data_IF_616546578855
#
_entry.id   IF_616546578855
#
_cell.length_a   1.000
_cell.length_b   1.000
_cell.length_c   1.000
_cell.angle_alpha   90.00
_cell.angle_beta   90.00
_cell.angle_gamma   90.00
#
_symmetry.space_group_name_H-M   'P 1'
#
loop_
_entity.id
_entity.type
_entity.pdbx_description
1 polymer ?
#
# COMPACT_ATOMS: atom_id res chain seq x y z
N UNK A 1 -19.03 -8.42 -27.15
CA UNK A 1 -19.38 -9.14 -25.46
C UNK A 1 -17.40 -9.71 -25.13
N UNK A 2 -16.78 -8.54 -25.11
CA UNK A 2 -14.93 -8.55 -24.80
C UNK A 2 -14.72 -7.58 -23.52
N UNK A 3 -15.84 -7.34 -22.47
CA UNK A 3 -15.62 -6.76 -21.43
C UNK A 3 -15.31 -7.42 -20.16
N UNK A 4 -16.03 -8.58 -20.36
CA UNK A 4 -16.19 -9.43 -18.84
C UNK A 4 -14.93 -10.30 -18.91
N UNK A 5 -14.02 -10.66 -20.08
CA UNK A 5 -12.99 -11.56 -19.66
C UNK A 5 -11.42 -9.89 -19.18
N UNK A 6 -11.74 -9.16 -19.67
CA UNK A 6 -10.96 -8.10 -18.98
C UNK A 6 -10.74 -7.62 -17.40
N UNK A 7 -11.86 -7.97 -17.13
CA UNK A 7 -12.49 -7.45 -15.49
C UNK A 7 -12.20 -8.57 -14.87
N UNK A 8 -12.34 -9.73 -15.21
CA UNK A 8 -12.10 -11.03 -14.86
C UNK A 8 -10.44 -11.46 -14.57
N UNK A 9 -9.82 -10.74 -15.36
CA UNK A 9 -8.05 -10.97 -15.00
C UNK A 9 -7.12 -9.83 -14.03
N UNK A 10 -8.21 -8.74 -13.58
CA UNK A 10 -7.91 -8.06 -12.37
C UNK A 10 -8.36 -8.05 -10.99
N UNK A 11 -9.01 -9.32 -10.76
CA UNK A 11 -9.34 -9.66 -9.58
C UNK A 11 -8.88 -9.52 -8.12
N UNK A 12 -9.08 -8.66 -7.11
CA UNK A 12 -8.15 -8.01 -6.16
C UNK A 12 -7.84 -9.38 -5.61
N UNK A 13 -8.80 -9.70 -5.03
CA UNK A 13 -8.67 -10.86 -3.93
C UNK A 13 -7.76 -11.88 -4.36
N UNK A 14 -8.10 -12.59 -5.90
CA UNK A 14 -6.90 -13.75 -6.34
C UNK A 14 -5.57 -12.83 -6.61
N UNK A 15 -5.24 -11.70 -6.51
CA UNK A 15 -3.45 -11.28 -6.60
C UNK A 15 -3.31 -11.38 -5.64
N UNK A 16 -4.08 -11.00 -4.26
CA UNK A 16 -3.89 -10.47 -3.03
C UNK A 16 -3.44 -12.12 -2.29
N UNK A 17 -4.11 -12.89 -3.02
CA UNK A 17 -3.69 -14.84 -2.89
C UNK A 17 -2.40 -15.08 -3.25
N UNK A 18 -2.15 -14.63 -4.64
CA UNK A 18 -1.06 -15.39 -4.70
C UNK A 18 0.06 -14.30 -4.73
N UNK A 19 -0.21 -13.13 -4.46
CA UNK A 19 1.30 -12.55 -3.82
C UNK A 19 1.32 -12.99 -2.20
N UNK A 20 0.60 -13.13 -1.58
CA UNK A 20 0.78 -13.88 -0.02
C UNK A 20 1.83 -15.40 -0.44
N UNK A 21 1.24 -16.30 -1.36
CA UNK A 21 1.36 -17.57 -1.31
C UNK A 21 3.37 -17.44 -1.89
N UNK A 22 3.45 -16.24 -2.71
CA UNK A 22 4.31 -16.13 -3.47
C UNK A 22 5.82 -15.15 -2.15
N UNK A 23 4.93 -14.49 -1.30
CA UNK A 23 5.79 -13.82 -0.19
C UNK A 23 6.44 -14.73 0.89
N UNK A 24 7.49 -13.96 0.90
CA UNK A 24 8.61 -14.83 2.60
C UNK A 24 6.93 -14.91 3.95
N UNK A 25 5.62 -14.34 3.91
CA UNK A 25 5.21 -14.42 4.78
C UNK A 25 5.07 -16.01 5.19
N UNK A 26 4.74 -16.95 3.93
CA UNK A 26 3.96 -17.80 3.65
C UNK A 26 5.34 -18.66 3.13
N UNK A 27 5.09 -18.88 1.75
CA UNK A 27 6.52 -20.37 1.27
C UNK A 27 7.11 -20.05 0.09
N UNK A 28 7.19 -18.37 0.27
CA UNK A 28 8.17 -18.49 -1.59
C UNK A 28 9.14 -16.98 -1.02
N UNK A 29 9.34 -16.09 -1.53
CA UNK A 29 10.70 -15.37 -1.77
C UNK A 29 10.40 -13.77 -1.99
N UNK A 30 11.22 -12.92 -1.39
CA UNK A 30 11.05 -11.51 -1.46
C UNK A 30 10.92 -11.52 -3.14
N UNK A 31 12.01 -11.79 -4.12
CA UNK A 31 11.87 -12.41 -5.37
C UNK A 31 11.50 -12.64 -5.86
N UNK A 32 9.88 -13.36 -5.72
CA UNK A 32 9.43 -13.95 -6.15
C UNK A 32 8.20 -13.21 -6.29
N UNK A 33 7.83 -12.58 -5.14
CA UNK A 33 6.64 -11.59 -4.61
C UNK A 33 6.93 -10.16 -5.50
N UNK A 34 8.24 -10.04 -5.82
CA UNK A 34 8.43 -8.20 -6.53
C UNK A 34 8.33 -8.66 -8.32
N UNK A 35 8.59 -9.78 -8.18
CA UNK A 35 8.39 -10.16 -9.76
C UNK A 35 7.18 -10.55 -10.62
N UNK A 36 6.18 -11.15 -9.63
CA UNK A 36 4.83 -11.01 -9.36
C UNK A 36 4.51 -9.47 -9.62
N UNK A 37 5.22 -9.12 -8.23
CA UNK A 37 4.29 -7.40 -8.39
C UNK A 37 4.35 -6.62 -10.01
N UNK A 38 5.34 -6.68 -10.51
CA UNK A 38 6.33 -6.10 -11.20
C UNK A 38 5.41 -6.33 -12.88
N UNK A 39 5.18 -7.87 -13.01
CA UNK A 39 4.37 -8.26 -13.88
C UNK A 39 3.00 -8.27 -13.87
N UNK A 40 2.21 -8.14 -12.75
CA UNK A 40 1.57 -7.48 -12.52
C UNK A 40 0.68 -5.86 -13.05
N UNK A 41 1.93 -4.58 -12.53
CA UNK A 41 2.50 -3.31 -12.80
C UNK A 41 2.47 -3.24 -14.46
N UNK A 42 3.44 -4.23 -14.95
CA UNK A 42 3.73 -3.92 -16.41
C UNK A 42 2.28 -4.02 -17.13
N UNK A 43 1.03 -4.69 -16.92
CA UNK A 43 -0.14 -5.32 -17.57
C UNK A 43 -1.35 -4.88 -17.01
N UNK A 44 -1.60 -4.07 -16.04
CA UNK A 44 -2.56 -3.69 -15.53
C UNK A 44 -3.04 -2.09 -15.79
N UNK A 45 -4.13 -2.44 -16.30
CA UNK A 45 -4.14 -0.64 -16.33
C UNK A 45 -4.23 0.20 -14.72
N UNK A 46 -3.78 1.74 -14.79
CA UNK A 46 -3.18 2.03 -13.20
C UNK A 46 -4.82 2.24 -12.58
N UNK A 47 -5.84 1.73 -13.13
CA UNK A 47 -7.25 2.18 -11.90
C UNK A 47 -7.85 0.77 -11.49
N UNK A 48 -7.22 -0.27 -12.49
CA UNK A 48 -7.65 -1.78 -12.36
C UNK A 48 -7.50 -1.74 -10.51
N UNK A 49 -8.16 -2.79 -10.16
CA UNK A 49 -8.24 -3.57 -8.31
C UNK A 49 -6.96 -3.53 -7.97
N UNK A 50 -6.20 -4.41 -8.86
CA UNK A 50 -4.58 -4.15 -8.42
C UNK A 50 -3.84 -3.28 -8.11
N UNK A 51 -4.36 -1.82 -8.58
CA UNK A 51 -3.60 -0.80 -8.02
C UNK A 51 -2.62 -0.61 -7.04
N UNK A 52 -2.97 -0.79 -5.46
CA UNK A 52 -2.76 -1.46 -4.43
C UNK A 52 -1.43 -1.99 -4.12
N UNK A 53 -1.40 -3.09 -5.26
CA UNK A 53 -0.38 -4.44 -5.04
C UNK A 53 0.83 -3.91 -4.70
N UNK A 54 1.36 -2.93 -5.83
CA UNK A 54 2.94 -2.28 -5.86
C UNK A 54 3.18 -2.05 -4.30
N UNK A 55 1.98 -1.35 -3.29
CA UNK A 55 2.76 -1.39 -2.12
C UNK A 55 3.03 -2.30 -1.06
N UNK A 56 2.27 -3.53 -1.30
CA UNK A 56 2.37 -4.18 -0.36
C UNK A 56 4.03 -5.08 -0.13
N UNK A 57 4.55 -5.03 -1.00
CA UNK A 57 6.02 -5.73 -1.21
C UNK A 57 6.87 -4.05 -0.22
N UNK A 58 6.36 -3.14 -0.24
CA UNK A 58 7.27 -2.18 0.35
C UNK A 58 6.93 -1.81 1.84
N UNK A 59 5.76 -2.01 2.07
CA UNK A 59 5.02 -1.98 3.56
C UNK A 59 5.73 -3.39 4.34
N UNK A 60 5.63 -4.61 3.48
CA UNK A 60 6.31 -5.62 4.39
C UNK A 60 7.68 -5.56 4.45
N UNK A 61 8.52 -5.10 3.64
CA UNK A 61 9.98 -4.52 3.77
C UNK A 61 10.24 -3.79 4.72
N UNK A 62 9.34 -2.48 4.92
CA UNK A 62 9.08 -1.71 5.92
C UNK A 62 9.05 -2.12 7.23
N UNK A 63 8.30 -2.92 7.20
CA UNK A 63 7.22 -4.15 8.56
C UNK A 63 8.93 -4.97 8.79
N UNK A 64 9.73 -5.54 8.25
CA UNK A 64 10.57 -6.68 8.56
C UNK A 64 11.94 -5.99 8.92
N UNK A 65 11.82 -4.88 8.16
CA UNK A 65 13.12 -4.25 8.38
C UNK A 65 13.05 -3.53 9.83
N UNK A 66 11.88 -2.88 10.13
CA UNK A 66 11.71 -2.56 11.55
C UNK A 66 11.77 -3.47 12.90
N UNK A 67 11.02 -4.66 12.47
CA UNK A 67 10.73 -5.78 13.54
C UNK A 67 12.25 -6.27 13.91
N UNK A 68 13.20 -6.77 12.86
CA UNK A 68 14.72 -6.76 13.34
C UNK A 68 15.33 -5.86 14.79
N UNK A 69 14.98 -4.56 14.28
CA UNK A 69 15.84 -3.61 15.18
C UNK A 69 17.11 -3.14 14.78
N UNK A 70 17.80 -2.36 15.51
CA UNK A 70 19.59 -2.06 15.34
C UNK A 70 19.61 -0.85 14.03
N UNK A 71 20.31 -1.93 13.43
CA UNK A 71 21.02 -0.59 12.18
C UNK A 71 19.64 -1.25 10.64
N UNK A 72 18.88 -2.23 10.97
CA UNK A 72 18.08 -2.41 9.73
C UNK A 72 16.84 -2.03 10.12
N UNK A 73 16.35 -1.29 11.27
CA UNK A 73 15.11 -0.23 11.97
C UNK A 73 15.65 0.90 11.33
N UNK A 74 16.96 1.47 11.03
CA UNK A 74 17.57 2.72 11.31
C UNK A 74 18.15 3.20 9.49
N UNK A 75 17.71 1.72 8.80
CA UNK A 75 17.68 1.69 7.55
C UNK A 75 16.45 1.97 6.36
N UNK A 76 15.37 1.07 7.80
CA UNK A 76 14.18 1.21 6.95
C UNK A 76 13.86 2.50 6.60
N UNK A 77 13.91 3.48 6.72
CA UNK A 77 13.16 4.74 6.40
C UNK A 77 14.20 4.91 4.70
N UNK A 78 15.28 4.61 4.71
CA UNK A 78 15.97 5.03 3.06
C UNK A 78 15.01 4.07 2.21
N UNK A 79 14.14 3.16 2.49
CA UNK A 79 13.68 2.17 1.80
C UNK A 79 12.42 3.10 0.89
N UNK A 80 12.05 4.10 1.58
CA UNK A 80 10.66 4.99 0.78
C UNK A 80 11.68 6.34 0.26
N UNK A 81 12.69 6.61 0.41
CA UNK A 81 13.44 7.67 -0.63
C UNK A 81 14.15 6.57 -1.62
N UNK A 82 13.64 5.05 -1.59
CA UNK A 82 13.76 4.70 -3.22
C UNK A 82 13.34 5.18 -4.48
N UNK A 83 14.45 5.03 -5.58
CA UNK A 83 13.53 4.86 -6.76
C UNK A 83 11.70 4.25 -6.91
N UNK A 84 12.39 3.08 -6.49
CA UNK A 84 10.88 2.23 -6.22
C UNK A 84 9.75 2.72 -5.60
N UNK A 85 10.27 3.15 -4.73
CA UNK A 85 8.69 3.52 -4.16
C UNK A 85 8.50 4.87 -4.14
N UNK A 86 9.41 5.89 -4.35
CA UNK A 86 9.05 7.21 -5.68
C UNK A 86 7.71 6.85 -6.34
N UNK A 87 7.77 6.10 -8.05
CA UNK A 87 7.62 5.73 -8.88
C UNK A 87 6.37 5.01 -8.13
N UNK A 88 5.89 4.45 -7.16
CA UNK A 88 4.73 3.68 -6.92
C UNK A 88 3.77 4.85 -6.11
N UNK A 89 4.68 5.87 -4.84
CA UNK A 89 4.23 6.56 -4.26
C UNK A 89 3.10 7.85 -4.92
N UNK A 90 4.28 8.62 -6.16
CA UNK A 90 4.18 9.87 -6.61
C UNK A 90 2.46 9.86 -7.51
N UNK A 91 2.63 8.93 -8.26
CA UNK A 91 0.93 8.65 -9.51
C UNK A 91 0.05 8.48 -8.10
N UNK A 92 -0.01 7.49 -7.52
CA UNK A 92 -1.11 7.05 -6.42
C UNK A 92 -1.61 8.37 -5.72
N UNK A 93 -0.17 8.84 -5.12
CA UNK A 93 -0.74 10.14 -4.06
C UNK A 93 -1.76 11.59 -5.20
N UNK A 94 -1.09 11.68 -6.51
CA UNK A 94 -1.52 12.37 -7.14
C UNK A 94 -3.36 12.03 -7.80
N UNK A 95 -3.37 10.81 -7.61
CA UNK A 95 -4.72 11.04 -8.57
C UNK A 95 -5.49 9.99 -7.25
N UNK A 96 -5.30 9.14 -7.01
CA UNK A 96 -6.21 7.71 -6.34
C UNK A 96 -7.18 8.75 -4.66
N UNK A 97 -6.55 9.60 -4.41
CA UNK A 97 -7.73 10.11 -3.24
C UNK A 97 -8.60 11.36 -4.23
N UNK A 98 -8.57 11.22 -5.30
CA UNK A 98 -9.62 12.00 -6.07
C UNK A 98 -11.14 11.09 -5.95
N UNK A 99 -11.98 11.82 -5.92
CA UNK A 99 -13.83 11.23 -5.96
C UNK A 99 -13.39 10.42 -7.28
N UNK A 100 -14.25 9.47 -7.28
CA UNK A 100 -14.32 8.30 -8.59
C UNK A 100 -12.78 7.80 -9.67
N UNK A 101 -11.79 8.36 -8.74
CA UNK A 101 -10.02 7.74 -9.59
C UNK A 101 -10.46 6.17 -9.67
N UNK A 102 -10.75 5.47 -8.14
CA UNK A 102 -10.71 4.26 -7.72
C UNK A 102 -12.38 3.87 -8.26
N UNK A 103 -12.23 3.05 -9.19
CA UNK A 103 -13.88 2.65 -9.53
C UNK A 103 -14.30 1.24 -9.00
N UNK A 104 -13.65 0.86 -7.93
CA UNK A 104 -13.92 -0.58 -7.26
C UNK A 104 -13.98 -0.43 -5.97
N UNK A 105 -14.75 -1.41 -5.85
CA UNK A 105 -15.10 -1.78 -4.06
C UNK A 105 -14.47 -1.53 -3.14
N UNK A 106 -13.25 -2.21 -3.48
CA UNK A 106 -11.90 -1.85 -1.92
C UNK A 106 -11.15 -1.15 -2.62
N UNK A 107 -11.57 0.20 -3.15
CA UNK A 107 -10.71 1.42 -3.09
C UNK A 107 -9.95 2.07 -1.62
N UNK A 108 -11.11 1.82 -0.70
CA UNK A 108 -10.66 2.92 0.36
C UNK A 108 -9.84 1.38 0.98
N UNK A 109 -9.33 0.01 1.29
CA UNK A 109 -8.47 -0.47 1.25
C UNK A 109 -6.52 -0.08 0.77
N UNK A 110 -7.06 0.36 -0.58
CA UNK A 110 -5.56 0.95 -1.19
C UNK A 110 -5.29 2.25 -0.99
N UNK A 111 -6.32 2.99 -0.72
CA UNK A 111 -6.09 4.40 0.27
C UNK A 111 -5.89 4.02 1.64
N UNK A 112 -5.91 3.20 2.66
CA UNK A 112 -5.41 2.73 3.61
C UNK A 112 -3.76 2.71 3.43
N UNK A 113 -3.73 1.75 2.51
CA UNK A 113 -2.32 1.48 1.58
C UNK A 113 -1.07 2.89 1.80
N UNK A 114 -1.98 3.67 0.97
CA UNK A 114 -1.28 5.11 0.33
C UNK A 114 -1.28 5.87 1.91
N UNK A 115 -2.39 5.87 2.60
CA UNK A 115 -1.88 6.83 3.80
C UNK A 115 -0.84 6.49 4.70
N UNK A 116 -0.92 5.00 4.50
CA UNK A 116 -0.01 4.36 6.05
C UNK A 116 1.57 4.64 5.66
N UNK A 117 1.68 4.49 3.86
CA UNK A 117 3.13 4.42 3.35
C UNK A 117 3.62 5.96 3.27
N UNK A 118 2.81 6.91 3.33
CA UNK A 118 3.22 8.24 3.28
C UNK A 118 3.26 8.63 4.40
N UNK A 119 3.03 8.09 5.57
CA UNK A 119 3.07 8.56 7.15
C UNK A 119 4.66 7.29 7.16
N UNK A 120 4.51 6.29 6.76
CA UNK A 120 5.56 5.73 7.02
C UNK A 120 7.12 6.05 6.02
N UNK A 121 6.28 7.08 5.15
CA UNK A 121 8.07 7.30 4.55
C UNK A 121 8.81 9.14 5.24
N UNK A 122 8.08 9.26 6.12
CA UNK A 122 8.03 10.60 6.54
C UNK A 122 7.20 11.95 6.09
N UNK A 123 6.62 11.27 5.37
CA UNK A 123 5.28 12.83 4.26
C UNK A 123 4.00 12.74 5.45
N UNK A 124 3.60 12.95 6.25
CA UNK A 124 2.29 12.56 7.00
C UNK A 124 1.57 13.74 6.33
N UNK A 125 1.77 14.94 5.43
CA UNK A 125 1.18 16.19 5.42
C UNK A 125 0.50 15.94 4.02
N UNK A 126 1.49 14.35 3.02
CA UNK A 126 1.23 14.07 1.96
C UNK A 126 -0.08 13.16 1.88
N UNK A 127 -0.55 12.77 2.81
CA UNK A 127 -1.42 11.58 3.16
C UNK A 127 -2.53 12.21 3.65
N UNK A 128 -2.99 13.61 3.91
CA UNK A 128 -3.67 14.25 4.48
C UNK A 128 -5.27 13.72 3.41
N UNK A 129 -4.67 14.00 2.12
CA UNK A 129 -5.42 13.88 0.74
C UNK A 129 -6.20 12.22 0.94
N UNK A 130 -5.51 11.60 1.09
CA UNK A 130 -5.89 9.69 1.16
C UNK A 130 -6.83 9.87 2.59
N UNK A 131 -6.27 10.51 3.73
CA UNK A 131 -7.11 10.35 5.12
C UNK A 131 -8.62 10.76 4.99
N UNK A 132 -8.71 11.99 3.78
CA UNK A 132 -10.07 12.85 3.60
C UNK A 132 -11.13 11.83 2.88
N UNK A 133 -10.26 10.85 2.00
CA UNK A 133 -11.01 9.69 0.67
C UNK A 133 -11.67 8.42 2.11
N UNK A 134 -10.18 8.41 2.54
CA UNK A 134 -10.96 6.62 3.75
C UNK A 134 -11.89 7.54 4.65
N UNK A 135 -12.43 8.43 4.55
CA UNK A 135 -13.66 8.64 5.51
C UNK A 135 -13.43 8.06 6.67
N UNK A 136 -12.93 7.29 7.51
CA UNK A 136 -12.85 6.88 8.86
C UNK A 136 -12.89 5.24 8.49
N UNK A 137 -13.03 4.55 7.41
CA UNK A 137 -13.07 3.65 6.96
C UNK A 137 -11.58 2.94 7.55
N UNK A 138 -11.31 2.05 8.62
CA UNK A 138 -10.09 1.85 9.04
C UNK A 138 -9.69 0.31 8.56
N UNK A 139 -8.58 0.22 7.69
CA UNK A 139 -8.47 -1.64 7.74
C UNK A 139 -7.40 -1.67 8.77
N UNK A 140 -7.64 -3.54 9.01
CA UNK A 140 -6.50 -3.71 10.23
C UNK A 140 -5.23 -4.10 9.67
N UNK A 141 -4.73 -4.67 8.09
CA UNK A 141 -3.31 -3.98 7.45
C UNK A 141 -3.57 -3.10 6.77
N UNK A 142 -2.71 -1.98 6.78
CA UNK A 142 -1.16 -2.08 7.64
C UNK A 142 -1.51 -1.73 9.06
N UNK A 143 -2.25 -1.40 9.40
CA UNK A 143 -1.86 -0.22 10.80
C UNK A 143 -1.62 -1.44 12.24
N UNK A 144 -2.08 -2.77 12.34
CA UNK A 144 -2.10 -3.40 13.16
C UNK A 144 -1.13 -4.26 12.92
N UNK A 145 0.06 -3.91 11.95
CA UNK A 145 1.10 -4.62 12.44
C UNK A 145 1.75 -4.52 13.94
N UNK A 146 2.62 -5.61 14.47
CA UNK A 146 3.42 -5.51 15.83
C UNK A 146 1.61 -5.55 16.92
N UNK A 147 1.01 -6.00 16.50
CA UNK A 147 -0.43 -6.31 17.43
C UNK A 147 -0.68 -4.49 18.40
N UNK A 148 -0.51 -3.99 17.33
CA UNK A 148 -1.13 -2.64 17.01
C UNK A 148 -2.60 -2.67 17.14
N UNK A 149 -3.53 -1.77 17.55
CA UNK A 149 -4.74 -1.34 17.39
C UNK A 149 -4.76 -0.68 16.55
N UNK A 150 -5.58 -0.98 15.27
CA UNK A 150 -5.37 -0.60 13.94
C UNK A 150 -5.94 1.01 14.04
N UNK A 151 -6.96 0.98 14.99
CA UNK A 151 -8.22 2.59 14.96
C UNK A 151 -6.94 3.89 15.54
N UNK A 152 -6.62 2.67 16.81
CA UNK A 152 -5.62 4.07 16.99
C UNK A 152 -4.78 4.12 16.71
N UNK A 153 -3.83 3.55 15.69
CA UNK A 153 -2.73 3.89 15.30
C UNK A 153 -3.20 4.66 13.68
N UNK A 154 -4.63 4.28 13.05
CA UNK A 154 -4.84 5.17 12.15
C UNK A 154 -4.93 6.54 12.60
N UNK A 155 -5.80 6.87 13.53
CA UNK A 155 -6.37 8.26 13.98
C UNK A 155 -4.90 9.12 14.64
N UNK A 156 -3.95 7.99 15.12
CA UNK A 156 -3.06 9.18 15.71
C UNK A 156 -2.37 9.29 14.55
N UNK A 157 -1.64 8.81 13.34
CA UNK A 157 -1.35 8.97 11.95
C UNK A 157 -2.07 10.43 11.60
N UNK A 158 -3.25 10.51 11.36
CA UNK A 158 -3.97 11.46 10.77
C UNK A 158 -3.93 12.38 11.57
N UNK A 159 -4.10 12.69 12.74
CA UNK A 159 -3.85 13.67 13.85
C UNK A 159 -2.42 14.23 13.35
N UNK A 160 -1.55 13.61 13.13
CA UNK A 160 -0.46 13.93 12.91
C UNK A 160 0.03 14.40 11.96
N UNK A 161 -0.60 13.82 10.94
CA UNK A 161 -0.84 14.67 9.11
C UNK A 161 -1.67 15.63 8.88
N UNK A 162 -2.63 15.88 9.87
CA UNK A 162 -3.25 17.11 10.03
C UNK A 162 -3.03 18.32 10.86
N UNK A 163 -1.65 17.92 11.83
CA UNK A 163 -0.97 18.84 12.53
C UNK A 163 0.27 19.16 11.82
N UNK A 164 0.77 18.64 11.19
CA UNK A 164 2.48 18.70 9.92
C UNK A 164 1.98 20.04 8.95
N UNK A 165 2.80 21.25 8.65
CA UNK A 165 2.71 22.30 8.38
C UNK A 165 3.06 22.28 6.83
#
# INVERSE_FOLDING_TARGET
MAGDRRERSWHREAHLQMYGCLSPRECGSLAQSMDFVDQVRATAPPTAPTAGLPLLPLIDRYHTARSKGGVQALMADRLWSGYEATQILEPAQAAWPEAGHLPYAAAVADLNLLAYALCAAGEPARAVPAFRAIAGLVTPFPWGHDGRDPVLAFTTARRRADASP
#
